data_IF_459162446026
#
_entry.id   IF_459162446026
#
_cell.length_a   1.000
_cell.length_b   1.000
_cell.length_c   1.000
_cell.angle_alpha   90.00
_cell.angle_beta   90.00
_cell.angle_gamma   90.00
#
_symmetry.space_group_name_H-M   'P 1'
#
loop_
_entity.id
_entity.type
_entity.pdbx_description
1 polymer ?
#
# COMPACT_ATOMS: atom_id res chain seq x y z
N UNK A 1 31.57 11.19 -54.44
CA UNK A 1 31.71 11.73 -52.71
C UNK A 1 31.48 10.58 -51.70
N UNK A 2 32.60 10.04 -51.15
CA UNK A 2 32.44 8.83 -50.09
C UNK A 2 31.92 9.50 -48.64
N UNK A 3 30.87 9.16 -48.67
CA UNK A 3 30.27 9.30 -46.65
C UNK A 3 31.21 8.88 -46.01
N UNK A 4 31.70 9.60 -44.97
CA UNK A 4 32.66 9.08 -44.11
C UNK A 4 31.38 8.52 -42.72
N UNK A 5 31.26 7.37 -42.43
CA UNK A 5 30.30 7.06 -41.79
C UNK A 5 31.37 7.18 -40.12
N UNK A 6 30.22 8.08 -39.71
CA UNK A 6 30.87 8.26 -38.56
C UNK A 6 29.89 7.40 -37.12
N UNK A 7 30.95 6.25 -37.47
CA UNK A 7 30.47 5.22 -36.16
C UNK A 7 30.20 5.58 -34.78
N UNK A 8 29.74 5.37 -33.73
CA UNK A 8 29.95 5.47 -32.62
C UNK A 8 31.41 5.04 -31.52
N UNK A 9 31.94 5.38 -31.30
CA UNK A 9 33.28 4.47 -30.60
C UNK A 9 33.11 3.61 -29.20
N UNK A 10 33.84 2.68 -28.87
CA UNK A 10 33.73 2.32 -28.02
C UNK A 10 33.43 2.29 -26.59
N UNK A 11 34.68 3.74 -26.50
CA UNK A 11 35.06 4.39 -25.21
C UNK A 11 33.82 5.11 -24.80
N UNK A 12 33.44 6.11 -25.77
CA UNK A 12 31.92 6.85 -25.84
C UNK A 12 30.91 6.05 -24.95
N UNK A 13 30.62 4.41 -25.78
CA UNK A 13 29.70 3.79 -25.41
C UNK A 13 29.83 3.42 -23.41
N UNK A 14 31.20 3.02 -23.57
CA UNK A 14 31.84 2.94 -22.41
C UNK A 14 31.78 3.93 -21.04
N UNK A 15 31.64 4.89 -21.27
CA UNK A 15 31.35 6.90 -20.68
C UNK A 15 29.99 6.62 -20.29
N UNK A 16 29.27 6.88 -21.32
CA UNK A 16 27.43 6.47 -21.38
C UNK A 16 27.19 5.58 -20.64
N UNK A 17 27.52 4.52 -20.56
CA UNK A 17 27.19 3.08 -19.88
C UNK A 17 27.27 3.69 -18.14
N UNK A 18 28.38 4.38 -18.23
CA UNK A 18 29.06 4.44 -16.43
C UNK A 18 28.12 5.32 -15.91
N UNK A 19 27.71 6.55 -16.62
CA UNK A 19 26.67 7.67 -16.28
C UNK A 19 25.45 6.91 -16.13
N UNK A 20 25.16 6.48 -17.33
CA UNK A 20 23.60 5.87 -16.91
C UNK A 20 23.75 4.94 -16.01
N UNK A 21 24.90 3.91 -14.98
CA UNK A 21 25.09 2.92 -13.92
C UNK A 21 24.90 3.89 -13.19
N UNK A 22 25.46 5.07 -12.73
CA UNK A 22 25.61 5.97 -11.61
C UNK A 22 24.40 6.06 -11.61
N UNK A 23 23.21 7.15 -12.71
CA UNK A 23 22.25 7.71 -12.28
C UNK A 23 20.70 6.64 -12.17
N UNK A 24 21.45 5.35 -12.48
CA UNK A 24 20.58 4.45 -11.89
C UNK A 24 20.45 4.29 -10.63
N UNK A 25 21.56 4.13 -9.93
CA UNK A 25 21.69 3.69 -8.19
C UNK A 25 21.03 4.46 -7.64
N UNK A 26 20.93 5.85 -8.09
CA UNK A 26 20.06 7.05 -6.88
C UNK A 26 18.56 7.27 -7.47
N UNK A 27 18.75 7.02 -8.97
CA UNK A 27 17.15 7.09 -8.91
C UNK A 27 16.20 6.08 -8.80
N UNK A 28 16.25 4.75 -8.44
CA UNK A 28 15.41 3.45 -8.97
C UNK A 28 14.90 3.48 -7.49
N UNK A 29 15.56 3.67 -6.39
CA UNK A 29 15.06 3.71 -4.54
C UNK A 29 14.24 4.65 -4.85
N UNK A 30 14.16 5.91 -5.53
CA UNK A 30 13.33 7.03 -5.20
C UNK A 30 12.08 6.64 -6.11
N UNK A 31 12.23 6.21 -6.93
CA UNK A 31 11.05 5.76 -7.72
C UNK A 31 10.62 4.37 -7.18
N UNK A 32 10.63 3.47 -6.38
CA UNK A 32 9.98 2.47 -5.96
C UNK A 32 9.38 2.93 -4.77
N UNK A 33 9.84 3.68 -4.00
CA UNK A 33 9.51 4.72 -2.95
C UNK A 33 8.04 5.72 -3.05
N UNK A 34 8.61 6.32 -4.19
CA UNK A 34 6.95 6.92 -4.96
C UNK A 34 6.15 6.12 -5.22
N UNK A 35 6.32 5.06 -6.11
CA UNK A 35 5.49 4.43 -6.26
C UNK A 35 4.52 3.59 -5.13
N UNK A 36 5.25 3.24 -4.32
CA UNK A 36 4.89 2.53 -2.75
C UNK A 36 3.90 3.40 -2.05
N UNK A 37 4.54 4.86 -1.64
CA UNK A 37 3.42 6.09 -1.21
C UNK A 37 2.07 6.16 -2.14
N UNK A 38 1.94 6.51 -3.39
CA UNK A 38 0.84 5.70 -4.11
C UNK A 38 -0.36 5.00 -3.79
N UNK A 39 0.08 3.56 -3.67
CA UNK A 39 -0.16 2.22 -2.76
C UNK A 39 -0.64 2.81 -1.40
N UNK A 40 0.51 3.13 -0.61
CA UNK A 40 -0.51 3.53 0.95
C UNK A 40 -1.51 4.25 0.98
N UNK A 41 -1.37 5.13 0.08
CA UNK A 41 -2.53 6.79 0.10
C UNK A 41 -3.93 5.52 -0.13
N UNK A 42 -3.73 4.52 -1.29
CA UNK A 42 -4.49 3.88 -2.23
C UNK A 42 -5.66 2.88 -1.01
N UNK A 43 -4.13 2.37 0.07
CA UNK A 43 -4.79 1.20 0.61
C UNK A 43 -5.75 2.15 2.35
N UNK A 44 -4.98 3.02 2.21
CA UNK A 44 -5.29 3.87 3.38
C UNK A 44 -6.79 4.19 3.27
N UNK A 45 -7.08 4.89 1.95
CA UNK A 45 -8.35 4.85 1.49
C UNK A 45 -9.41 3.90 1.71
N UNK A 46 -8.92 2.83 1.46
CA UNK A 46 -10.06 1.71 1.22
C UNK A 46 -10.22 1.22 2.36
N UNK A 47 -9.17 1.15 3.84
CA UNK A 47 -9.23 1.34 4.57
C UNK A 47 -10.80 1.80 5.83
N UNK A 48 -10.41 3.14 5.67
CA UNK A 48 -11.19 4.68 5.89
C UNK A 48 -12.77 4.11 5.33
N UNK A 49 -12.70 3.67 4.09
CA UNK A 49 -14.49 3.54 3.40
C UNK A 49 -14.46 2.46 4.16
N UNK A 50 -13.80 1.15 3.89
CA UNK A 50 -14.08 0.31 5.53
C UNK A 50 -14.44 0.22 6.86
N UNK A 51 -13.91 1.24 7.48
CA UNK A 51 -14.18 1.75 8.35
C UNK A 51 -15.94 2.26 8.94
N UNK A 52 -15.95 3.11 7.65
CA UNK A 52 -17.12 3.79 7.46
C UNK A 52 -18.51 2.80 7.25
N UNK A 53 -18.05 1.95 6.94
CA UNK A 53 -19.16 0.80 6.37
C UNK A 53 -19.09 -0.42 7.93
N UNK A 54 -18.35 -0.34 8.49
CA UNK A 54 -18.66 -0.99 9.56
C UNK A 54 -19.23 -0.42 10.57
N UNK A 55 -18.93 1.43 10.98
CA UNK A 55 -19.83 2.12 11.88
C UNK A 55 -21.18 1.93 11.15
N UNK A 56 -21.41 2.13 10.37
CA UNK A 56 -22.94 2.13 9.66
C UNK A 56 -23.17 0.54 9.79
N UNK A 57 -22.98 -0.32 9.85
CA UNK A 57 -23.57 -1.48 10.32
C UNK A 57 -23.72 -1.38 11.62
N UNK A 58 -22.91 -1.28 12.49
CA UNK A 58 -23.17 -1.38 13.83
C UNK A 58 -24.73 -0.67 14.41
N UNK A 59 -24.55 0.67 13.50
CA UNK A 59 -25.34 1.50 13.78
C UNK A 59 -27.03 0.76 13.80
N UNK A 60 -26.88 -0.31 13.05
CA UNK A 60 -28.15 -1.14 12.59
C UNK A 60 -28.36 -2.38 13.54
N UNK A 61 -27.51 -2.93 13.38
CA UNK A 61 -27.35 -4.33 14.18
C UNK A 61 -26.37 -4.53 15.33
N UNK A 62 -26.20 -3.68 16.02
CA UNK A 62 -25.23 -2.96 17.52
C UNK A 62 -24.03 -3.66 17.50
N UNK A 63 -23.30 -4.44 16.61
CA UNK A 63 -22.28 -5.71 16.28
C UNK A 63 -21.52 -5.16 15.23
N UNK A 64 -19.90 -5.42 15.41
CA UNK A 64 -19.39 -5.23 14.04
C UNK A 64 -19.33 -6.58 13.58
N UNK A 65 -18.84 -6.72 12.09
CA UNK A 65 -18.76 -8.13 11.77
C UNK A 65 -17.08 -8.73 11.07
N UNK A 66 -16.82 -9.38 10.80
CA UNK A 66 -15.70 -10.25 10.78
C UNK A 66 -15.21 -10.40 8.94
N UNK A 67 -16.31 -10.55 8.75
CA UNK A 67 -16.67 -10.89 6.91
C UNK A 67 -16.85 -9.45 6.59
N UNK A 68 -16.06 -9.42 5.15
CA UNK A 68 -16.28 -8.42 4.53
C UNK A 68 -18.39 -8.60 3.65
N UNK A 69 -18.52 -9.81 3.57
CA UNK A 69 -19.56 -10.21 2.70
C UNK A 69 -21.02 -9.59 3.27
N UNK A 70 -20.64 -9.40 4.84
CA UNK A 70 -21.76 -8.43 5.72
C UNK A 70 -21.61 -7.18 5.33
N UNK A 71 -20.67 -6.55 5.15
CA UNK A 71 -20.97 -5.03 4.30
C UNK A 71 -20.51 -4.88 2.95
N UNK A 72 -20.86 -6.00 2.49
CA UNK A 72 -20.99 -5.48 0.34
C UNK A 72 -19.91 -6.29 -0.72
N UNK A 73 -18.96 -6.87 0.66
CA UNK A 73 -18.26 -8.19 -0.42
C UNK A 73 -16.62 -7.47 -0.46
N UNK A 74 -16.04 -6.32 -0.51
CA UNK A 74 -15.09 -5.09 -0.87
C UNK A 74 -13.88 -5.67 0.28
N UNK A 75 -12.79 -6.48 -0.08
CA UNK A 75 -12.02 -6.99 0.32
C UNK A 75 -10.56 -6.66 -0.02
N UNK A 76 -10.28 -5.68 -1.08
CA UNK A 76 -9.18 -5.25 -1.50
C UNK A 76 -9.21 -3.31 -2.05
N UNK A 77 -8.03 -2.72 -1.85
CA UNK A 77 -7.94 -1.36 -2.73
C UNK A 77 -8.44 -1.27 -3.95
N UNK A 78 -9.06 0.11 -4.70
CA UNK A 78 -8.86 0.05 -5.91
C UNK A 78 -10.14 -0.50 -6.49
N UNK A 79 -10.58 -0.76 -7.88
CA UNK A 79 -11.56 -1.13 -8.31
C UNK A 79 -11.92 -2.60 -8.87
N UNK A 80 -10.19 -3.31 -8.32
CA UNK A 80 -10.45 -5.09 -8.86
C UNK A 80 -9.71 -5.14 -7.77
N UNK A 81 -9.68 -6.65 -7.42
CA UNK A 81 -8.35 -7.44 -7.00
C UNK A 81 -7.48 -7.57 -7.95
N UNK A 82 -7.34 -7.59 -9.22
CA UNK A 82 -6.12 -7.73 -9.77
C UNK A 82 -4.91 -6.17 -9.84
N UNK A 83 -6.14 -5.25 -9.47
CA UNK A 83 -5.78 -3.70 -10.16
C UNK A 83 -5.16 -3.43 -8.22
N UNK A 84 -5.55 -4.15 -7.17
CA UNK A 84 -5.65 -3.28 -6.32
C UNK A 84 -3.80 -3.24 -5.01
N UNK A 85 -3.60 -2.22 -4.42
CA UNK A 85 -2.50 -1.68 -4.15
C UNK A 85 -2.32 -2.61 -2.95
N UNK A 86 -3.87 -3.18 -2.41
CA UNK A 86 -3.18 -4.04 -0.95
C UNK A 86 -4.84 -4.65 -0.53
N UNK A 87 -4.82 -6.00 -0.22
CA UNK A 87 -5.56 -6.63 0.09
C UNK A 87 -5.97 -6.35 1.65
N UNK A 88 -7.27 -6.64 2.35
CA UNK A 88 -8.04 -5.83 3.26
C UNK A 88 -8.24 -7.15 3.95
N UNK A 89 -8.43 -7.07 5.38
CA UNK A 89 -9.03 -8.15 6.58
C UNK A 89 -9.63 -7.00 7.83
N UNK A 90 -10.53 -7.58 7.73
CA UNK A 90 -10.77 -7.22 9.42
C UNK A 90 -11.14 -8.35 10.36
N UNK A 91 -10.38 -8.09 11.65
CA UNK A 91 -10.34 -8.30 12.66
C UNK A 91 -10.81 -7.76 13.92
N UNK A 92 -10.88 -8.71 14.97
CA UNK A 92 -11.79 -8.23 16.32
C UNK A 92 -10.70 -7.50 16.80
N UNK A 93 -10.84 -6.26 17.52
CA UNK A 93 -10.11 -5.25 18.40
C UNK A 93 -8.40 -6.13 19.04
N UNK A 94 -9.01 -6.90 19.49
CA UNK A 94 -8.83 -7.87 20.75
C UNK A 94 -8.28 -9.61 20.39
N UNK A 95 -7.16 -10.19 20.03
CA UNK A 95 -7.18 -11.66 19.78
C UNK A 95 -8.48 -12.25 20.76
N UNK A 96 -9.42 -12.64 20.26
CA UNK A 96 -10.40 -13.87 20.78
C UNK A 96 -11.66 -12.83 21.54
N UNK A 97 -11.29 -11.28 21.51
CA UNK A 97 -12.36 -10.22 21.54
C UNK A 97 -13.47 -10.13 20.84
N UNK A 98 -14.70 -9.84 21.26
CA UNK A 98 -15.67 -10.04 21.02
C UNK A 98 -15.78 -8.75 19.72
N UNK A 99 -16.90 -9.77 18.44
CA UNK A 99 -16.84 -8.18 17.46
C UNK A 99 -17.87 -7.35 17.73
N UNK A 100 -18.25 -7.23 19.39
CA UNK A 100 -19.02 -5.78 20.14
C UNK A 100 -18.42 -4.87 20.69
N UNK A 101 -16.91 -5.47 20.71
CA UNK A 101 -15.71 -4.22 21.71
C UNK A 101 -15.17 -3.43 20.65
N UNK A 102 -15.05 -4.05 19.26
CA UNK A 102 -14.41 -3.04 18.21
C UNK A 102 -13.85 -3.69 16.98
N UNK A 103 -13.39 -2.86 15.87
CA UNK A 103 -12.77 -3.74 15.20
C UNK A 103 -11.30 -3.01 14.96
N UNK A 104 -10.80 -4.17 14.28
CA UNK A 104 -9.30 -3.81 13.79
C UNK A 104 -8.99 -4.42 12.20
N UNK A 105 -8.79 -3.48 11.24
CA UNK A 105 -8.58 -3.46 9.86
C UNK A 105 -6.91 -3.58 9.54
N UNK A 106 -6.69 -4.75 8.70
CA UNK A 106 -5.35 -4.50 8.27
C UNK A 106 -5.56 -4.77 6.81
N UNK A 107 -4.80 -4.00 6.09
CA UNK A 107 -4.43 -3.59 4.89
C UNK A 107 -3.19 -4.47 4.40
N UNK A 108 -2.65 -5.55 3.84
CA UNK A 108 -1.58 -6.14 3.47
C UNK A 108 -1.49 -5.63 2.30
N UNK A 109 -0.15 -5.20 2.05
CA UNK A 109 0.49 -4.79 0.71
C UNK A 109 0.63 -6.05 -0.54
N UNK A 110 -0.56 -5.82 -1.57
CA UNK A 110 0.01 -6.86 -2.62
C UNK A 110 1.69 -7.11 -2.74
N UNK A 111 2.55 -6.02 -3.20
CA UNK A 111 3.67 -5.79 -3.34
C UNK A 111 4.50 -5.28 -2.14
N UNK A 112 5.25 -6.10 -1.87
CA UNK A 112 5.85 -5.52 -0.01
C UNK A 112 6.32 -4.37 -0.05
N UNK A 113 5.84 -3.77 0.81
CA UNK A 113 7.31 -2.07 1.38
C UNK A 113 7.26 -2.34 2.34
N UNK A 114 8.85 -2.46 2.62
CA UNK A 114 9.43 -3.39 3.32
C UNK A 114 9.81 -2.15 4.68
N UNK A 115 9.09 -0.98 4.39
CA UNK A 115 9.52 0.44 5.45
C UNK A 115 8.04 0.34 5.93
N UNK A 116 7.09 -0.18 5.65
CA UNK A 116 5.67 0.30 6.28
C UNK A 116 4.76 -0.97 6.72
N UNK A 117 4.93 -2.39 5.95
CA UNK A 117 4.23 -3.09 6.82
C UNK A 117 2.69 -3.25 5.91
N UNK A 118 2.25 -3.81 6.98
CA UNK A 118 0.87 -3.84 7.13
C UNK A 118 0.49 -2.44 7.67
N UNK A 119 -0.49 -1.74 6.83
CA UNK A 119 -1.61 -0.77 7.67
C UNK A 119 -2.40 -1.13 8.33
N UNK A 120 -2.48 -0.83 9.62
CA UNK A 120 -3.71 -1.05 10.45
C UNK A 120 -5.05 0.22 10.89
N UNK A 121 -5.63 -0.07 10.94
CA UNK A 121 -6.92 0.74 11.68
C UNK A 121 -8.14 0.23 12.26
N UNK A 122 -7.84 1.15 13.50
CA UNK A 122 -9.41 0.65 14.63
C UNK A 122 -10.01 1.48 14.72
N UNK A 123 -11.24 1.14 15.31
CA UNK A 123 -12.77 1.72 15.67
C UNK A 123 -12.47 2.89 16.58
N UNK A 124 -11.41 2.99 17.22
CA UNK A 124 -10.62 4.02 18.06
C UNK A 124 -10.12 5.55 17.36
N UNK A 125 -9.71 5.10 15.85
CA UNK A 125 -9.52 6.27 14.85
C UNK A 125 -7.58 5.90 15.53
N UNK A 126 -7.20 4.64 15.81
CA UNK A 126 -5.64 4.55 16.14
C UNK A 126 -5.10 3.69 14.82
N UNK A 127 -4.47 4.78 13.97
CA UNK A 127 -3.48 4.15 13.06
C UNK A 127 -2.24 3.49 13.33
N UNK A 128 -2.12 2.27 13.00
CA UNK A 128 -0.72 1.88 12.61
C UNK A 128 0.09 1.03 11.92
N UNK A 129 0.86 0.98 12.03
CA UNK A 129 2.27 0.38 10.35
C UNK A 129 2.79 -1.38 11.09
N UNK A 130 3.66 -1.81 10.71
CA UNK A 130 4.12 -3.02 10.92
C UNK A 130 5.71 -2.93 10.06
N UNK A 131 5.99 -1.99 9.51
CA UNK A 131 7.19 -2.04 9.29
C UNK A 131 8.58 -1.32 9.94
N UNK A 132 9.00 -0.86 9.81
CA UNK A 132 10.59 -0.21 10.30
C UNK A 132 9.98 1.14 10.55
N UNK A 133 9.37 1.88 9.76
CA UNK A 133 9.04 3.84 10.17
C UNK A 133 8.03 3.96 10.74
N UNK A 134 7.91 5.31 10.92
CA UNK A 134 6.90 5.73 11.79
C UNK A 134 5.73 5.42 11.14
N UNK A 135 4.57 5.96 11.66
CA UNK A 135 3.08 5.51 11.81
C UNK A 135 2.84 6.91 10.76
N UNK A 136 3.26 8.52 11.50
CA UNK A 136 2.99 8.86 10.34
C UNK A 136 4.00 9.48 8.92
N UNK A 137 4.55 8.55 9.00
CA UNK A 137 5.44 8.27 7.42
C UNK A 137 4.64 7.44 6.45
N UNK A 138 4.02 6.58 7.07
CA UNK A 138 3.47 5.13 6.23
C UNK A 138 1.79 5.45 6.17
N UNK A 139 1.39 6.38 6.81
CA UNK A 139 0.18 6.67 7.17
C UNK A 139 -0.28 8.67 6.12
N UNK A 140 0.87 8.67 5.31
CA UNK A 140 1.05 9.99 4.40
C UNK A 140 1.19 9.81 2.98
#
# INVERSE_FOLDING_TARGET
MKKANAGFTLIELMVVVVIVGILASIVYPSYVEYVNKGRRAECASAILQTANLLERYYTVNNKYVANFNDIGGWNFSGNSAASSACGLRIDPEVAGGSQDDGFRITGTPRIADAKCGNLTFTHKGVKGESGSESVDYCWR
#
